data_IF_193172901445
#
_entry.id   IF_193172901445
#
_cell.length_a   1.000
_cell.length_b   1.000
_cell.length_c   1.000
_cell.angle_alpha   90.00
_cell.angle_beta   90.00
_cell.angle_gamma   90.00
#
_symmetry.space_group_name_H-M   'P 1'
#
loop_
_entity.id
_entity.type
_entity.pdbx_description
1 polymer ?
#
# COMPACT_ATOMS: atom_id res chain seq x y z
N UNK A 1 -8.08 -1.45 -10.02
CA UNK A 1 -9.25 -0.92 -8.93
C UNK A 1 -9.46 -2.18 -8.13
N UNK A 2 -9.63 -3.00 -9.16
CA UNK A 2 -10.30 -3.79 -7.55
C UNK A 2 -9.17 -5.07 -6.34
N UNK A 3 -8.07 -5.04 -7.22
CA UNK A 3 -6.90 -5.73 -6.45
C UNK A 3 -7.11 -4.90 -5.37
N UNK A 4 -6.88 -3.81 -5.32
CA UNK A 4 -6.30 -2.69 -3.84
C UNK A 4 -7.33 -3.35 -2.86
N UNK A 5 -8.18 -3.47 -2.63
CA UNK A 5 -9.34 -3.28 -1.68
C UNK A 5 -9.43 -5.32 -0.93
N UNK A 6 -9.03 -6.08 -1.95
CA UNK A 6 -9.09 -7.28 -1.68
C UNK A 6 -8.02 -7.55 -0.59
N UNK A 7 -6.62 -7.05 -1.07
CA UNK A 7 -5.23 -7.59 0.16
C UNK A 7 -5.62 -6.69 1.72
N UNK A 8 -6.37 -5.40 2.04
CA UNK A 8 -6.97 -4.54 2.67
C UNK A 8 -8.20 -6.01 3.72
N UNK A 9 -8.51 -6.86 2.99
CA UNK A 9 -9.62 -7.22 3.49
C UNK A 9 -9.36 -8.74 4.14
N UNK A 10 -8.04 -9.35 3.39
CA UNK A 10 -7.53 -10.53 4.17
C UNK A 10 -7.15 -10.06 5.36
N UNK A 11 -5.93 -9.49 5.43
CA UNK A 11 -5.79 -8.78 6.77
C UNK A 11 -6.70 -8.67 8.22
N UNK A 12 -7.62 -7.97 8.00
CA UNK A 12 -8.59 -7.93 8.61
C UNK A 12 -9.07 -9.40 9.10
N UNK A 13 -9.71 -9.94 7.64
CA UNK A 13 -9.91 -11.62 8.45
C UNK A 13 -9.06 -12.34 9.02
N UNK A 14 -7.64 -12.16 8.25
CA UNK A 14 -6.85 -13.15 9.35
C UNK A 14 -6.46 -12.79 10.71
N UNK A 15 -6.73 -11.62 11.21
CA UNK A 15 -7.08 -11.24 12.51
C UNK A 15 -8.13 -11.51 12.87
N UNK A 16 -9.58 -11.68 12.86
CA UNK A 16 -10.55 -11.81 13.28
C UNK A 16 -10.55 -13.31 13.40
N UNK A 17 -10.20 -14.44 12.62
CA UNK A 17 -10.09 -15.41 12.85
C UNK A 17 -8.86 -16.41 13.74
N UNK A 18 -7.71 -15.63 13.96
CA UNK A 18 -7.43 -15.71 15.28
C UNK A 18 -7.46 -15.66 16.38
N UNK A 19 -8.22 -14.34 16.56
CA UNK A 19 -9.43 -13.83 17.65
C UNK A 19 -9.90 -15.14 17.83
N UNK A 20 -10.82 -15.67 16.86
CA UNK A 20 -11.68 -16.98 16.98
C UNK A 20 -11.48 -18.45 17.13
N UNK A 21 -10.28 -18.33 17.21
CA UNK A 21 -9.02 -19.47 16.98
C UNK A 21 -9.05 -19.70 18.88
N UNK A 22 -8.33 -18.63 19.13
CA UNK A 22 -8.04 -18.49 20.78
C UNK A 22 -9.72 -18.32 21.62
N UNK A 23 -10.71 -18.52 21.38
CA UNK A 23 -12.15 -18.37 21.62
C UNK A 23 -12.67 -19.78 22.28
N UNK A 24 -12.50 -20.59 20.47
CA UNK A 24 -13.06 -21.75 20.45
C UNK A 24 -12.03 -23.10 21.02
N UNK A 25 -11.13 -22.84 21.32
CA UNK A 25 -9.73 -23.76 22.01
C UNK A 25 -10.56 -23.92 23.74
N UNK A 26 -11.00 -23.04 24.43
CA UNK A 26 -11.53 -22.64 25.45
C UNK A 26 -12.59 -23.49 25.76
N UNK A 27 -13.48 -23.94 24.71
CA UNK A 27 -15.23 -24.58 24.92
C UNK A 27 -14.95 -26.00 24.71
N UNK A 28 -13.90 -26.93 24.18
CA UNK A 28 -13.74 -27.75 24.30
C UNK A 28 -12.92 -28.70 25.56
N UNK A 29 -12.67 -28.58 26.07
CA UNK A 29 -12.10 -29.30 27.30
C UNK A 29 -12.77 -29.57 28.35
N UNK A 30 -14.18 -30.57 27.95
CA UNK A 30 -15.03 -30.91 29.62
C UNK A 30 -14.18 -31.12 30.62
N UNK A 31 -14.43 -30.54 31.72
CA UNK A 31 -14.23 -30.53 33.10
C UNK A 31 -14.13 -29.42 34.07
N UNK A 32 -14.69 -28.70 33.94
CA UNK A 32 -14.35 -27.16 34.74
C UNK A 32 -13.76 -27.57 36.17
N UNK A 33 -12.21 -27.36 36.29
CA UNK A 33 -11.96 -27.41 38.05
C UNK A 33 -12.46 -25.96 38.08
N UNK A 34 -12.49 -26.02 39.50
CA UNK A 34 -12.94 -24.66 39.80
C UNK A 34 -12.23 -23.35 39.81
N UNK A 35 -12.75 -22.80 38.84
CA UNK A 35 -11.99 -21.58 38.57
C UNK A 35 -11.74 -20.45 39.68
N UNK A 36 -10.10 -20.54 39.26
CA UNK A 36 -9.49 -19.43 39.77
C UNK A 36 -10.21 -18.16 39.46
N UNK A 37 -10.88 -17.23 39.71
CA UNK A 37 -11.37 -16.22 39.24
C UNK A 37 -10.10 -15.42 39.84
N UNK A 38 -9.18 -15.11 38.90
CA UNK A 38 -8.48 -14.10 39.09
C UNK A 38 -8.63 -12.73 38.88
N UNK A 39 -9.10 -12.43 40.27
CA UNK A 39 -10.14 -10.76 40.18
C UNK A 39 -8.57 -10.00 40.25
N UNK A 40 -8.60 -9.26 38.68
CA UNK A 40 -7.53 -8.19 38.64
C UNK A 40 -8.10 -7.36 39.61
N UNK A 41 -7.02 -6.68 39.91
CA UNK A 41 -7.22 -5.64 41.29
C UNK A 41 -8.16 -4.35 40.07
N UNK A 42 -9.43 -4.46 40.62
CA UNK A 42 -9.97 -3.39 39.74
C UNK A 42 -8.95 -1.86 40.84
N UNK A 43 -8.47 -0.80 39.86
CA UNK A 43 -7.92 -0.24 40.39
C UNK A 43 -8.97 0.73 39.69
N UNK A 44 -9.13 1.80 41.13
CA UNK A 44 -10.26 2.88 41.02
C UNK A 44 -9.59 4.06 40.55
N UNK A 45 -10.57 4.34 39.46
CA UNK A 45 -10.00 5.85 38.91
C UNK A 45 -9.78 7.02 40.13
N UNK A 46 -8.72 6.98 39.11
CA UNK A 46 -8.18 8.66 39.71
C UNK A 46 -8.93 9.92 39.58
N UNK A 47 -9.25 10.69 40.47
CA UNK A 47 -10.19 11.97 40.42
C UNK A 47 -9.76 12.71 38.65
N UNK A 48 -10.29 12.90 37.61
CA UNK A 48 -10.13 13.04 36.73
C UNK A 48 -10.20 11.96 35.59
N UNK A 49 -9.84 10.82 35.65
CA UNK A 49 -10.36 9.73 35.01
C UNK A 49 -10.96 9.12 34.41
N UNK A 50 -11.19 9.33 33.56
CA UNK A 50 -12.54 8.93 32.28
C UNK A 50 -12.76 7.71 32.00
N UNK A 51 -13.44 6.90 32.77
CA UNK A 51 -13.68 5.45 32.27
C UNK A 51 -14.39 5.31 31.16
N UNK A 52 -14.19 4.28 30.15
CA UNK A 52 -14.27 3.91 29.10
C UNK A 52 -15.84 3.33 28.79
N UNK A 53 -16.37 3.68 27.87
CA UNK A 53 -17.21 3.50 27.46
C UNK A 53 -17.81 2.59 26.04
N UNK A 54 -18.57 1.88 25.95
CA UNK A 54 -18.43 0.79 24.44
C UNK A 54 -18.53 1.94 23.46
N UNK A 55 -19.38 3.35 23.39
CA UNK A 55 -18.64 4.13 22.43
C UNK A 55 -17.72 4.85 22.20
N UNK A 56 -16.70 4.88 23.04
CA UNK A 56 -15.54 5.35 23.18
C UNK A 56 -14.85 4.16 22.72
N UNK A 57 -14.44 3.06 23.06
CA UNK A 57 -14.33 1.73 22.05
C UNK A 57 -14.39 1.24 20.79
N UNK A 58 -15.77 1.96 20.42
CA UNK A 58 -16.19 1.62 18.76
C UNK A 58 -15.01 1.84 17.84
N UNK A 59 -14.42 0.96 17.47
CA UNK A 59 -13.47 1.34 16.39
C UNK A 59 -13.58 2.03 14.71
N UNK A 60 -12.93 3.05 14.96
CA UNK A 60 -13.51 4.07 14.08
C UNK A 60 -14.31 5.24 13.82
N UNK A 61 -15.44 5.25 14.97
CA UNK A 61 -16.08 5.79 15.60
C UNK A 61 -15.84 7.27 16.24
N UNK A 62 -16.24 8.09 16.18
CA UNK A 62 -15.98 9.85 16.65
C UNK A 62 -15.67 9.38 17.50
N UNK A 63 -15.36 9.07 18.74
CA UNK A 63 -15.05 9.11 20.11
C UNK A 63 -13.77 8.60 20.33
N UNK A 64 -13.64 7.14 19.77
CA UNK A 64 -12.87 6.64 19.32
C UNK A 64 -11.57 7.31 18.69
N UNK A 65 -11.84 8.32 17.59
CA UNK A 65 -10.94 8.94 16.77
C UNK A 65 -10.44 10.50 17.43
N UNK A 66 -11.06 10.41 18.60
CA UNK A 66 -10.98 11.57 19.38
C UNK A 66 -9.79 11.30 20.91
N UNK A 67 -9.63 10.31 20.67
CA UNK A 67 -8.69 9.49 21.88
C UNK A 67 -7.37 8.74 21.83
N UNK A 68 -7.53 8.54 20.04
CA UNK A 68 -6.64 7.51 20.00
C UNK A 68 -5.11 8.79 19.34
N UNK A 69 -3.76 8.54 19.62
CA UNK A 69 -2.91 9.57 19.55
C UNK A 69 -3.40 9.65 17.81
N UNK A 70 -2.80 11.04 17.30
CA UNK A 70 -2.37 10.94 15.96
C UNK A 70 -1.60 10.82 14.77
N UNK A 71 -1.24 10.00 14.48
CA UNK A 71 -0.65 9.28 13.59
C UNK A 71 -0.12 10.37 12.97
N UNK A 72 0.94 10.53 13.31
CA UNK A 72 2.00 11.46 12.46
C UNK A 72 2.56 10.59 11.26
N UNK A 73 2.46 10.67 9.87
CA UNK A 73 3.29 9.71 8.79
C UNK A 73 4.68 11.14 8.73
N UNK A 74 6.07 10.61 9.26
CA UNK A 74 6.99 11.25 8.47
C UNK A 74 7.98 10.01 7.23
N UNK A 75 8.71 11.59 6.26
CA UNK A 75 9.20 10.69 5.30
C UNK A 75 10.59 11.42 6.07
N UNK A 76 11.94 11.08 5.36
CA UNK A 76 13.06 11.45 5.12
C UNK A 76 13.28 12.15 3.66
N UNK A 77 13.76 13.40 3.59
CA UNK A 77 14.22 14.05 2.69
C UNK A 77 15.05 14.39 2.85
N UNK A 78 16.69 13.21 2.13
CA UNK A 78 17.57 13.14 2.75
C UNK A 78 18.28 13.44 4.21
N UNK A 79 18.73 14.40 4.91
CA UNK A 79 18.95 14.39 6.01
C UNK A 79 17.26 15.41 6.65
N UNK A 80 16.26 16.01 6.14
CA UNK A 80 15.45 16.83 6.47
C UNK A 80 14.17 15.51 6.59
N UNK A 81 13.32 15.64 7.74
CA UNK A 81 12.28 15.51 8.07
C UNK A 81 11.30 16.07 7.60
N UNK A 82 9.82 15.66 6.65
CA UNK A 82 8.89 16.03 6.36
C UNK A 82 7.76 15.02 7.17
N UNK A 83 7.31 15.65 7.86
CA UNK A 83 5.74 15.57 8.31
C UNK A 83 4.75 15.22 6.95
N UNK A 84 3.84 14.45 6.68
CA UNK A 84 3.37 14.48 6.03
C UNK A 84 1.29 14.07 6.16
N UNK A 85 0.53 15.05 5.92
CA UNK A 85 -0.73 15.11 6.35
C UNK A 85 -2.08 15.20 4.75
N UNK A 86 -2.77 14.78 5.09
CA UNK A 86 -3.49 14.60 4.07
C UNK A 86 -3.70 16.01 3.13
N UNK A 87 -3.60 16.70 3.68
CA UNK A 87 -3.99 18.52 3.41
C UNK A 87 -2.53 19.05 2.72
N UNK A 88 -1.51 18.88 3.69
CA UNK A 88 -0.03 19.48 3.11
C UNK A 88 0.68 18.54 3.96
N UNK A 89 2.18 19.25 3.45
CA UNK A 89 3.39 18.81 3.70
C UNK A 89 4.22 19.78 4.69
N UNK A 90 5.02 19.27 5.70
CA UNK A 90 5.74 20.24 6.22
C UNK A 90 7.00 20.01 6.95
N UNK A 91 7.95 20.58 6.36
CA UNK A 91 9.41 20.08 7.49
C UNK A 91 9.11 20.39 8.41
N UNK A 92 9.82 19.68 9.09
CA UNK A 92 10.07 19.56 10.82
C UNK A 92 11.56 19.76 11.11
N UNK A 93 11.87 20.82 12.03
CA UNK A 93 12.91 21.42 12.94
C UNK A 93 13.49 19.91 13.63
N UNK A 94 14.38 19.19 13.58
CA UNK A 94 14.43 18.18 14.43
C UNK A 94 14.98 18.25 15.85
N UNK A 95 15.60 19.46 15.62
CA UNK A 95 15.97 19.84 17.25
C UNK A 95 14.72 20.25 18.03
N UNK A 96 13.77 21.76 17.25
CA UNK A 96 13.14 21.90 17.93
C UNK A 96 11.57 21.55 18.09
N UNK A 97 11.09 20.55 16.74
CA UNK A 97 10.06 20.07 16.83
C UNK A 97 9.22 21.28 16.23
N UNK A 98 9.79 22.23 15.52
CA UNK A 98 8.78 23.29 14.84
C UNK A 98 8.46 22.88 13.27
N UNK A 99 7.63 23.09 13.07
CA UNK A 99 6.97 22.89 11.62
C UNK A 99 6.46 24.02 10.58
N UNK A 100 7.27 23.75 9.58
CA UNK A 100 7.32 24.58 8.81
C UNK A 100 6.34 24.15 7.21
N UNK A 101 5.45 24.74 6.87
CA UNK A 101 5.07 24.48 5.59
C UNK A 101 5.53 24.33 4.06
N UNK A 102 5.56 23.10 3.58
CA UNK A 102 6.19 23.33 2.34
C UNK A 102 5.31 23.98 1.36
N UNK A 103 4.48 22.95 1.78
CA UNK A 103 3.10 23.05 0.10
C UNK A 103 1.79 22.78 0.76
N UNK A 104 0.76 22.82 0.14
CA UNK A 104 -0.57 22.69 0.22
C UNK A 104 -1.03 21.38 -0.90
N UNK A 105 -1.73 20.32 -0.14
CA UNK A 105 -3.02 20.24 -1.07
C UNK A 105 -3.67 20.83 -2.53
N UNK A 106 -4.13 21.88 -2.38
CA UNK A 106 -4.39 23.06 -3.22
C UNK A 106 -3.64 23.30 -3.91
N UNK A 107 -1.93 23.69 -3.29
CA UNK A 107 -0.97 24.38 -4.59
C UNK A 107 -0.64 23.34 -5.43
N UNK A 108 -0.57 22.25 -4.99
CA UNK A 108 -0.35 20.98 -5.68
C UNK A 108 -1.36 20.74 -6.83
N UNK A 109 -2.46 20.79 -6.69
CA UNK A 109 -3.61 20.60 -7.43
C UNK A 109 -3.54 21.47 -8.91
N UNK A 110 -2.97 23.23 -7.88
CA UNK A 110 -3.12 24.16 -9.05
C UNK A 110 -1.53 24.07 -9.94
N UNK A 111 -0.65 22.93 -9.82
CA UNK A 111 0.29 23.00 -10.06
C UNK A 111 0.96 21.93 -11.12
N UNK A 112 0.01 20.89 -10.84
CA UNK A 112 -0.42 19.66 -11.73
C UNK A 112 -1.51 20.38 -13.50
N UNK A 113 -1.86 21.30 -13.24
CA UNK A 113 -2.53 21.84 -14.26
C UNK A 113 -4.41 21.35 -13.75
N UNK A 114 -5.22 22.20 -14.50
CA UNK A 114 -6.26 21.93 -14.34
C UNK A 114 -7.06 21.01 -15.36
N UNK A 115 -6.90 20.30 -15.50
CA UNK A 115 -7.98 19.04 -16.02
C UNK A 115 -8.91 18.69 -15.19
N UNK A 116 -9.56 19.42 -15.19
CA UNK A 116 -11.43 19.76 -14.06
C UNK A 116 -11.32 18.09 -13.11
N UNK A 117 -11.00 16.98 -13.58
CA UNK A 117 -11.15 16.20 -12.72
C UNK A 117 -10.30 15.12 -12.21
N UNK A 118 -8.54 15.61 -12.32
CA UNK A 118 -7.54 14.63 -12.00
C UNK A 118 -7.34 15.70 -10.42
N UNK A 119 -7.43 15.34 -9.49
CA UNK A 119 -7.09 15.71 -8.18
C UNK A 119 -6.79 15.13 -7.14
N UNK A 120 -5.27 15.18 -7.21
CA UNK A 120 -4.68 14.69 -5.86
C UNK A 120 -5.22 14.95 -5.04
N UNK A 121 -5.51 13.59 -3.76
CA UNK A 121 -6.94 13.54 -2.47
C UNK A 121 -6.20 14.26 -1.44
N UNK A 122 -4.71 13.48 -1.19
CA UNK A 122 -4.37 13.13 0.08
C UNK A 122 -2.64 13.20 0.17
N UNK A 123 -2.12 13.77 0.57
CA UNK A 123 -0.59 13.67 0.79
C UNK A 123 0.38 13.22 1.40
N UNK A 124 0.01 12.08 2.56
CA UNK A 124 0.04 11.26 3.09
C UNK A 124 1.27 10.02 2.56
N UNK A 125 1.20 10.25 1.21
CA UNK A 125 1.74 8.97 0.81
C UNK A 125 2.65 10.21 0.06
N UNK A 126 2.90 11.30 -0.24
CA UNK A 126 4.41 12.51 -1.03
C UNK A 126 5.65 11.37 -0.95
N UNK A 127 6.00 10.97 -2.12
CA UNK A 127 7.24 11.11 -1.81
C UNK A 127 8.87 12.01 -2.15
N UNK A 128 9.49 11.80 -1.41
CA UNK A 128 10.44 12.99 -1.49
C UNK A 128 12.43 12.48 -2.15
N UNK A 129 12.19 11.62 -3.09
CA UNK A 129 12.93 10.87 -3.94
C UNK A 129 14.66 11.37 -3.97
N UNK A 130 14.84 12.65 -4.08
CA UNK A 130 15.94 13.29 -4.27
C UNK A 130 16.84 14.31 -3.07
N UNK A 131 17.40 13.66 -2.57
CA UNK A 131 18.20 14.51 -1.07
C UNK A 131 18.28 16.01 -1.69
N UNK A 132 18.01 17.29 -1.25
CA UNK A 132 18.14 18.44 -1.34
C UNK A 132 17.80 19.00 -2.50
N UNK A 133 17.02 17.94 -3.44
CA UNK A 133 16.21 18.63 -4.69
C UNK A 133 14.63 18.99 -4.33
N UNK A 134 14.01 20.35 -4.76
CA UNK A 134 12.42 20.39 -4.22
C UNK A 134 12.08 19.56 -5.33
N UNK A 135 12.00 18.40 -5.47
CA UNK A 135 11.20 17.08 -6.38
C UNK A 135 10.48 16.75 -5.16
N UNK A 136 9.07 16.66 -5.07
CA UNK A 136 7.83 15.99 -4.94
C UNK A 136 7.14 14.81 -5.84
N UNK A 137 6.70 13.60 -5.33
CA UNK A 137 5.88 12.54 -6.22
C UNK A 137 4.67 12.32 -5.24
N UNK A 138 3.84 13.19 -6.22
CA UNK A 138 2.09 12.40 -5.80
C UNK A 138 1.24 11.93 -6.62
N UNK A 139 0.51 11.42 -6.12
CA UNK A 139 -0.19 9.99 -7.23
C UNK A 139 -2.28 10.44 -6.52
N UNK A 140 -2.60 10.50 -7.02
CA UNK A 140 -4.09 10.08 -7.26
C UNK A 140 -5.03 8.92 -7.82
N UNK A 141 -3.86 7.92 -7.48
CA UNK A 141 -4.18 6.60 -8.18
C UNK A 141 -3.94 6.28 -9.28
N UNK A 142 -4.45 6.32 -10.39
CA UNK A 142 -4.12 6.57 -11.70
C UNK A 142 -2.97 7.23 -12.37
N UNK A 143 -2.42 8.42 -11.93
CA UNK A 143 -1.51 9.19 -12.22
C UNK A 143 -0.69 9.16 -11.44
N UNK A 144 0.96 9.32 -11.71
CA UNK A 144 1.71 9.61 -10.42
C UNK A 144 2.66 11.01 -11.14
N UNK A 145 2.71 11.86 -10.34
CA UNK A 145 3.14 13.71 -10.93
C UNK A 145 4.20 13.95 -10.23
N UNK A 146 5.35 14.35 -10.81
CA UNK A 146 6.60 14.60 -10.25
C UNK A 146 6.64 16.08 -10.25
N UNK A 147 6.60 17.09 -9.37
CA UNK A 147 6.57 18.41 -9.53
C UNK A 147 7.95 18.69 -8.88
N UNK A 148 8.09 20.22 -9.16
CA UNK A 148 9.09 20.82 -8.41
C UNK A 148 8.44 21.92 -7.08
N UNK A 149 8.17 21.75 -6.11
CA UNK A 149 7.56 22.43 -5.14
C UNK A 149 7.86 24.28 -5.08
N UNK A 150 9.39 23.77 -5.40
CA UNK A 150 9.78 25.30 -5.25
C UNK A 150 9.54 26.31 -6.18
N UNK A 151 9.60 25.85 -7.98
CA UNK A 151 9.91 26.42 -8.46
C UNK A 151 8.01 26.02 -9.43
N UNK A 152 6.88 25.50 -8.30
CA UNK A 152 5.96 25.49 -8.69
C UNK A 152 5.39 25.00 -10.50
N UNK A 153 6.05 23.86 -10.71
CA UNK A 153 5.86 23.67 -11.70
C UNK A 153 5.58 22.15 -11.66
N UNK A 154 4.79 21.41 -12.60
CA UNK A 154 4.58 20.00 -13.16
C UNK A 154 6.46 19.78 -13.92
N UNK A 155 6.68 18.51 -13.55
CA UNK A 155 7.99 18.39 -14.33
C UNK A 155 7.50 16.80 -14.99
N UNK A 156 6.82 15.75 -14.53
CA UNK A 156 5.98 14.97 -15.58
C UNK A 156 5.20 14.22 -14.62
N UNK A 157 4.61 13.78 -15.37
CA UNK A 157 2.98 13.29 -15.65
C UNK A 157 2.92 11.61 -15.92
N UNK A 158 3.21 10.65 -15.17
CA UNK A 158 2.91 9.67 -15.65
C UNK A 158 1.33 8.74 -15.40
N UNK A 159 1.06 7.86 -16.25
CA UNK A 159 -0.11 7.04 -15.81
C UNK A 159 0.07 5.88 -16.17
N UNK A 160 -0.66 4.62 -15.95
CA UNK A 160 -0.68 3.74 -15.59
C UNK A 160 -1.85 2.90 -16.75
N UNK A 161 -1.37 2.56 -17.52
CA UNK A 161 -2.29 1.82 -18.30
C UNK A 161 -3.38 0.88 -17.72
N UNK A 162 -4.95 0.54 -18.08
CA UNK A 162 -5.84 -0.06 -17.84
C UNK A 162 -4.74 -2.01 -17.73
N UNK A 163 -4.87 -2.42 -16.57
CA UNK A 163 -4.39 -4.10 -16.79
C UNK A 163 -2.44 -3.88 -16.00
N UNK A 164 -2.34 -2.55 -15.92
CA UNK A 164 -0.66 -2.13 -15.32
C UNK A 164 -1.25 -2.02 -13.80
N UNK A 165 0.30 -2.87 -13.88
CA UNK A 165 0.39 -2.76 -11.72
C UNK A 165 1.50 -2.48 -11.79
N UNK A 166 2.03 -0.92 -11.29
CA UNK A 166 3.09 -0.94 -10.12
C UNK A 166 3.66 -1.45 -9.47
N UNK A 167 4.96 -2.31 -9.36
CA UNK A 167 5.44 -2.93 -8.42
C UNK A 167 6.73 -2.11 -7.49
N UNK A 168 7.59 -1.21 -8.23
CA UNK A 168 8.37 -0.11 -8.09
C UNK A 168 8.88 0.43 -9.12
N UNK A 169 9.77 1.88 -7.98
CA UNK A 169 10.56 2.89 -8.95
C UNK A 169 11.65 2.60 -8.74
N UNK A 170 13.02 3.10 -9.54
CA UNK A 170 14.31 3.01 -8.83
C UNK A 170 14.53 3.61 -8.13
N UNK A 171 15.20 4.63 -7.48
CA UNK A 171 15.90 5.85 -6.75
C UNK A 171 15.60 7.03 -7.33
N UNK A 172 16.16 7.26 -8.69
CA UNK A 172 16.07 7.64 -9.32
C UNK A 172 15.20 8.44 -10.25
N UNK A 173 14.15 7.59 -10.03
CA UNK A 173 12.78 7.83 -10.43
C UNK A 173 12.68 8.17 -11.94
N UNK A 174 13.37 7.70 -12.64
CA UNK A 174 13.31 7.08 -13.68
C UNK A 174 13.86 5.65 -14.86
N UNK A 175 13.06 4.76 -14.07
CA UNK A 175 12.46 3.48 -14.21
C UNK A 175 11.90 3.35 -13.10
N UNK A 176 10.86 1.96 -14.05
CA UNK A 176 9.59 1.42 -13.54
C UNK A 176 9.28 0.20 -13.48
N UNK A 177 9.47 -1.02 -12.60
CA UNK A 177 9.47 -2.18 -12.63
C UNK A 177 7.57 -2.27 -12.59
N UNK A 178 7.05 -2.89 -13.05
CA UNK A 178 5.64 -3.29 -13.72
C UNK A 178 5.35 -4.35 -13.85
N UNK A 179 3.75 -5.05 -13.66
CA UNK A 179 3.46 -6.11 -14.50
C UNK A 179 2.06 -5.56 -15.15
N UNK A 180 2.33 -6.78 -16.59
CA UNK A 180 0.92 -5.69 -17.31
C UNK A 180 0.85 -7.49 -17.67
N UNK A 181 -0.47 -8.22 -17.52
CA UNK A 181 -0.76 -9.47 -17.47
C UNK A 181 -0.48 -10.25 -16.39
N UNK A 182 0.18 -11.12 -16.17
CA UNK A 182 1.27 -11.85 -15.70
C UNK A 182 2.71 -11.48 -15.44
N UNK A 183 2.80 -10.63 -16.62
CA UNK A 183 4.62 -10.62 -17.22
C UNK A 183 4.79 -9.44 -16.61
N UNK A 184 6.48 -9.37 -16.48
CA UNK A 184 7.20 -8.75 -16.28
C UNK A 184 7.68 -7.44 -17.18
N UNK A 185 7.64 -6.36 -16.59
CA UNK A 185 7.94 -5.29 -17.52
C UNK A 185 9.04 -3.96 -17.05
N UNK A 186 9.35 -3.22 -17.66
CA UNK A 186 10.44 -2.32 -16.95
C UNK A 186 10.17 -1.00 -17.92
N UNK A 187 9.58 -0.19 -17.56
CA UNK A 187 9.54 1.05 -17.97
C UNK A 187 10.95 2.47 -17.83
N UNK A 188 11.04 3.00 -18.95
CA UNK A 188 11.86 4.17 -18.67
C UNK A 188 11.42 4.98 -18.95
N UNK A 189 11.85 6.20 -18.26
CA UNK A 189 11.98 7.86 -18.78
C UNK A 189 13.19 8.39 -18.80
N UNK A 190 13.43 9.16 -20.02
CA UNK A 190 14.60 10.31 -20.02
C UNK A 190 14.41 11.37 -19.07
N UNK A 191 14.51 11.32 -17.84
CA UNK A 191 14.31 12.77 -16.97
C UNK A 191 14.84 13.85 -17.39
N UNK A 192 16.28 13.46 -17.96
CA UNK A 192 17.94 14.33 -18.47
C UNK A 192 16.98 15.31 -19.53
N UNK A 193 16.19 15.04 -20.32
CA UNK A 193 15.72 15.69 -21.55
C UNK A 193 14.19 15.77 -21.52
N UNK A 194 13.67 15.81 -20.16
CA UNK A 194 12.06 16.06 -20.14
C UNK A 194 11.49 16.90 -20.89
N UNK A 195 12.31 18.22 -20.95
CA UNK A 195 11.54 19.22 -21.82
C UNK A 195 11.79 19.02 -23.64
N UNK A 196 12.23 17.95 -23.62
CA UNK A 196 11.95 17.21 -25.00
C UNK A 196 11.09 15.97 -25.24
N UNK A 197 10.66 15.00 -23.85
CA UNK A 197 9.79 13.90 -23.73
C UNK A 197 8.20 14.76 -23.81
N UNK A 198 7.90 16.08 -23.89
CA UNK A 198 6.83 16.80 -23.96
C UNK A 198 6.11 16.87 -25.39
N UNK A 199 6.87 16.94 -26.00
CA UNK A 199 7.03 16.62 -27.67
C UNK A 199 6.87 15.37 -28.26
N UNK A 200 7.23 14.11 -27.60
CA UNK A 200 6.90 13.00 -28.22
C UNK A 200 6.43 11.75 -27.03
N UNK A 201 6.48 11.86 -26.02
CA UNK A 201 5.57 11.36 -24.94
C UNK A 201 5.98 9.53 -25.09
N UNK A 202 7.88 9.54 -25.31
CA UNK A 202 8.05 8.24 -25.31
C UNK A 202 8.82 8.04 -24.49
N UNK A 203 8.15 6.74 -23.44
CA UNK A 203 8.16 5.97 -22.71
C UNK A 203 8.95 4.46 -23.42
N UNK A 204 10.46 4.00 -22.90
CA UNK A 204 10.66 3.12 -23.73
C UNK A 204 10.35 1.81 -22.68
N UNK A 205 9.34 0.44 -22.64
CA UNK A 205 8.96 -0.47 -22.10
C UNK A 205 9.58 -1.65 -22.95
N UNK A 206 9.87 -2.08 -21.87
CA UNK A 206 11.04 -3.48 -22.10
C UNK A 206 10.31 -4.58 -21.54
N UNK A 207 9.89 -5.43 -22.25
CA UNK A 207 9.11 -6.95 -21.49
C UNK A 207 10.88 -7.94 -21.05
N UNK A 208 10.15 -8.10 -19.96
CA UNK A 208 11.68 -8.75 -18.82
C UNK A 208 11.25 -9.95 -19.07
N UNK A 209 9.68 -10.70 -19.11
CA UNK A 209 9.80 -11.94 -18.71
C UNK A 209 8.01 -12.24 -19.81
N UNK A 210 8.14 -13.17 -20.29
CA UNK A 210 6.81 -14.19 -21.33
C UNK A 210 6.19 -15.03 -20.92
N UNK A 211 6.22 -15.95 -20.05
CA UNK A 211 5.79 -16.73 -19.47
C UNK A 211 5.09 -16.82 -18.04
N UNK A 212 4.88 -15.81 -17.46
CA UNK A 212 3.98 -15.35 -17.10
C UNK A 212 2.66 -15.86 -16.83
N UNK A 213 2.06 -16.33 -15.51
CA UNK A 213 0.95 -16.76 -15.46
C UNK A 213 0.24 -16.70 -14.05
N UNK A 214 -1.09 -17.67 -13.95
CA UNK A 214 -1.29 -17.68 -12.41
C UNK A 214 -0.52 -18.71 -11.96
N UNK A 215 0.23 -19.78 -12.80
CA UNK A 215 1.35 -20.76 -11.59
C UNK A 215 2.88 -19.91 -11.91
N UNK A 216 3.46 -19.02 -13.05
CA UNK A 216 4.13 -18.42 -12.71
C UNK A 216 4.72 -16.85 -12.16
N UNK A 217 4.71 -16.40 -11.26
CA UNK A 217 4.73 -15.34 -10.53
C UNK A 217 5.87 -14.46 -10.61
N UNK A 218 6.26 -13.01 -11.48
CA UNK A 218 6.98 -12.32 -11.27
C UNK A 218 7.06 -11.05 -10.30
N UNK A 219 7.83 -11.11 -10.26
CA UNK A 219 8.50 -9.93 -8.90
C UNK A 219 7.46 -9.17 -7.82
N UNK A 220 6.55 -10.39 -7.87
CA UNK A 220 5.67 -10.29 -6.13
C UNK A 220 6.21 -10.73 -5.28
N UNK A 221 5.71 -10.38 -4.39
CA UNK A 221 5.94 -10.92 -2.12
C UNK A 221 5.88 -12.58 -2.56
N UNK A 222 6.80 -12.97 -2.41
CA UNK A 222 7.05 -14.42 -2.53
C UNK A 222 6.58 -15.39 -1.11
N UNK A 223 5.86 -14.27 0.16
CA UNK A 223 5.86 -14.44 1.48
C UNK A 223 4.10 -13.64 1.97
N UNK A 224 3.42 -13.98 1.09
CA UNK A 224 2.17 -13.28 0.69
C UNK A 224 1.82 -12.23 1.56
N UNK A 225 2.67 -11.19 1.42
CA UNK A 225 2.54 -9.95 2.26
C UNK A 225 3.36 -10.26 4.26
N UNK A 226 3.82 -11.41 3.97
CA UNK A 226 3.83 -11.85 5.76
C UNK A 226 5.25 -11.66 6.04
N UNK A 227 5.44 -11.16 7.94
CA UNK A 227 6.63 -10.51 7.96
C UNK A 227 6.83 -9.40 7.67
N UNK A 228 6.03 -8.43 7.01
CA UNK A 228 6.36 -7.01 6.64
C UNK A 228 7.13 -7.40 5.27
N UNK A 229 7.42 -8.31 4.03
CA UNK A 229 7.87 -8.69 3.28
C UNK A 229 6.70 -8.56 1.93
N UNK A 230 6.42 -7.45 1.46
CA UNK A 230 5.46 -7.17 0.52
C UNK A 230 6.12 -6.62 -1.15
N UNK A 231 6.73 -6.87 -1.50
CA UNK A 231 7.68 -6.65 -2.71
C UNK A 231 8.78 -8.21 -2.83
N UNK A 232 9.12 -7.81 -4.12
CA UNK A 232 9.74 -8.96 -4.65
C UNK A 232 10.50 -8.37 -5.94
N UNK A 233 10.62 -7.15 -6.32
CA UNK A 233 11.82 -6.14 -7.50
C UNK A 233 12.19 -5.41 -6.26
N UNK A 234 13.39 -5.36 -6.58
CA UNK A 234 14.58 -5.11 -6.18
C UNK A 234 15.80 -4.06 -6.99
N UNK A 235 15.93 -2.71 -6.96
CA UNK A 235 16.68 -1.63 -7.42
C UNK A 235 17.97 -1.75 -7.23
N UNK A 236 19.06 -2.01 -8.02
CA UNK A 236 20.44 -1.49 -7.29
C UNK A 236 20.08 0.08 -6.99
N UNK A 237 21.05 0.34 -6.21
CA UNK A 237 21.51 1.83 -5.75
C UNK A 237 21.67 3.03 -6.87
N UNK A 238 22.05 2.17 -7.72
CA UNK A 238 22.07 3.61 -9.09
C UNK A 238 21.50 3.06 -9.50
N UNK A 239 19.90 2.71 -9.72
CA UNK A 239 19.06 2.32 -10.81
C UNK A 239 19.60 1.59 -11.89
N UNK A 240 20.67 0.82 -12.07
CA UNK A 240 20.93 0.54 -13.23
C UNK A 240 20.36 -1.14 -13.50
N UNK A 241 20.02 -1.57 -12.35
CA UNK A 241 20.08 -3.09 -12.33
C UNK A 241 18.69 -3.49 -11.79
N UNK A 242 18.10 -4.30 -12.03
CA UNK A 242 16.43 -4.67 -11.42
C UNK A 242 16.62 -6.11 -11.36
N UNK A 243 16.74 -6.51 -9.61
CA UNK A 243 17.14 -8.28 -9.11
C UNK A 243 15.37 -8.49 -9.48
N UNK A 244 14.45 -9.64 -9.24
CA UNK A 244 13.28 -9.82 -9.46
C UNK A 244 12.93 -11.42 -8.59
N UNK A 245 11.80 -11.57 -8.02
CA UNK A 245 11.60 -13.37 -7.87
C UNK A 245 10.66 -13.50 -8.57
N UNK A 246 10.76 -14.63 -9.29
CA UNK A 246 10.18 -15.22 -10.11
C UNK A 246 9.92 -16.57 -9.29
N UNK A 247 8.46 -16.89 -8.87
CA UNK A 247 7.81 -17.59 -8.05
C UNK A 247 7.18 -19.30 -9.28
N UNK A 248 7.32 -20.06 -9.33
CA UNK A 248 6.97 -21.32 -9.52
C UNK A 248 5.90 -22.00 -8.61
N UNK A 249 4.76 -22.26 -8.52
CA UNK A 249 3.70 -22.33 -7.85
C UNK A 249 2.68 -23.15 -8.41
N UNK A 250 3.36 -23.89 -9.59
CA UNK A 250 2.76 -24.94 -10.79
C UNK A 250 2.47 -25.97 -9.63
N UNK A 251 3.34 -26.14 -8.61
CA UNK A 251 2.85 -27.45 -7.79
C UNK A 251 2.56 -26.95 -6.20
N UNK A 252 1.82 -26.09 -6.32
CA UNK A 252 1.35 -25.53 -5.15
C UNK A 252 0.07 -25.96 -5.52
N UNK A 253 -1.05 -26.88 -3.80
CA UNK A 253 -2.18 -26.77 -3.76
C UNK A 253 -3.32 -25.35 -3.70
N UNK A 254 -4.03 -25.79 -4.85
CA UNK A 254 -5.58 -24.39 -4.54
C UNK A 254 -5.83 -24.29 -3.45
N UNK A 255 -5.91 -23.67 -2.85
CA UNK A 255 -6.72 -23.22 -1.37
C UNK A 255 -8.16 -22.95 -1.62
N UNK A 256 -9.08 -23.67 -1.24
CA UNK A 256 -10.59 -23.03 -1.83
C UNK A 256 -11.38 -22.31 -1.34
N UNK A 257 -11.15 -20.63 -2.13
CA UNK A 257 -11.81 -19.81 -1.63
C UNK A 257 -12.89 -19.13 -2.99
N UNK A 258 -13.68 -18.44 -1.89
CA UNK A 258 -14.62 -17.91 -2.63
C UNK A 258 -14.85 -16.20 -2.82
N UNK A 259 -14.99 -15.90 -3.94
CA UNK A 259 -15.22 -14.04 -4.09
C UNK A 259 -16.79 -14.13 -3.77
N UNK A 260 -16.85 -13.21 -2.72
CA UNK A 260 -18.43 -12.48 -2.77
C UNK A 260 -18.19 -11.44 -3.33
N UNK A 261 -19.06 -10.68 -4.47
CA UNK A 261 -19.45 -9.45 -4.93
C UNK A 261 -19.87 -8.17 -3.80
N UNK A 262 -19.04 -7.23 -3.59
CA UNK A 262 -19.69 -6.05 -3.07
C UNK A 262 -21.06 -5.39 -3.38
N UNK A 263 -22.11 -5.69 -3.25
CA UNK A 263 -23.25 -5.06 -3.53
C UNK A 263 -22.85 -3.78 -3.34
N UNK A 264 -23.56 -2.73 -4.59
CA UNK A 264 -22.70 -1.31 -4.28
C UNK A 264 -24.34 -0.87 -4.23
N UNK A 265 -24.30 0.04 -3.36
CA UNK A 265 -25.36 1.12 -2.84
C UNK A 265 -26.11 1.60 -3.80
N UNK A 266 -25.42 1.93 -5.36
CA UNK A 266 -25.58 2.63 -6.37
C UNK A 266 -26.64 1.87 -7.47
N UNK A 267 -26.12 0.55 -7.26
CA UNK A 267 -27.56 -0.12 -8.48
C UNK A 267 -27.14 -1.39 -7.65
N UNK A 268 -27.77 -1.92 -6.85
CA UNK A 268 -27.85 -3.11 -5.82
C UNK A 268 -28.72 -4.36 -7.27
N UNK A 269 -29.40 -3.68 -8.25
CA UNK A 269 -30.02 -4.92 -9.17
C UNK A 269 -29.52 -5.07 -10.46
N UNK A 270 -27.92 -4.39 -10.57
CA UNK A 270 -27.18 -4.98 -11.20
C UNK A 270 -26.12 -5.99 -11.26
N UNK A 271 -25.96 -6.14 -9.81
CA UNK A 271 -24.97 -6.63 -8.99
C UNK A 271 -25.42 -8.26 -8.46
N UNK A 272 -24.80 -9.46 -8.93
CA UNK A 272 -25.20 -10.57 -8.83
C UNK A 272 -24.43 -10.65 -7.17
N UNK A 273 -25.35 -10.79 -5.56
CA UNK A 273 -24.95 -11.42 -4.84
C UNK A 273 -24.28 -13.14 -4.86
N UNK A 274 -24.22 -14.11 -5.94
CA UNK A 274 -23.71 -15.29 -6.13
C UNK A 274 -22.21 -15.39 -5.91
N UNK A 275 -21.63 -16.16 -4.91
CA UNK A 275 -20.02 -16.50 -5.14
C UNK A 275 -19.81 -17.44 -5.81
N UNK A 276 -18.61 -16.95 -6.19
CA UNK A 276 -17.94 -17.40 -7.49
C UNK A 276 -16.79 -18.28 -6.75
N UNK A 277 -16.37 -19.50 -7.48
CA UNK A 277 -14.62 -19.89 -6.77
C UNK A 277 -14.00 -18.98 -7.45
N UNK A 278 -13.00 -18.59 -6.12
CA UNK A 278 -11.59 -17.88 -6.12
C UNK A 278 -10.25 -18.54 -5.77
N UNK A 279 -9.97 -20.35 -6.10
CA UNK A 279 -9.27 -20.53 -5.43
C UNK A 279 -7.88 -19.68 -5.65
N UNK A 280 -6.88 -20.00 -4.48
CA UNK A 280 -5.65 -19.17 -4.26
C UNK A 280 -5.03 -20.33 -3.88
N UNK A 281 -3.21 -20.26 -4.46
CA UNK A 281 -2.31 -21.06 -4.46
C UNK A 281 -1.60 -21.10 -3.08
N UNK A 282 -2.02 -21.65 -2.02
CA UNK A 282 -1.46 -21.11 -0.79
C UNK A 282 -0.62 -23.02 -0.29
N UNK A 283 0.61 -22.62 -0.06
CA UNK A 283 1.11 -24.41 0.52
C UNK A 283 0.86 -24.37 1.59
N UNK A 284 -0.17 -25.70 1.99
CA UNK A 284 -0.21 -25.92 3.32
C UNK A 284 0.53 -26.59 3.71
N UNK A 285 0.57 -26.62 5.37
CA UNK A 285 1.74 -27.41 6.20
C UNK A 285 1.35 -28.97 5.75
N UNK A 286 2.77 -29.48 5.56
CA UNK A 286 3.30 -31.00 4.73
C UNK A 286 2.94 -30.60 4.05
N UNK A 287 2.51 -30.27 2.62
CA UNK A 287 2.38 -29.90 1.17
C UNK A 287 3.60 -29.40 0.58
N UNK A 288 3.89 -29.41 -0.06
CA UNK A 288 4.88 -29.07 -1.65
C UNK A 288 4.41 -27.48 -1.88
N UNK A 289 5.53 -27.15 -1.55
CA UNK A 289 5.93 -25.40 -1.13
C UNK A 289 5.94 -24.79 -3.01
N UNK A 290 6.03 -23.61 -3.01
CA UNK A 290 6.71 -23.00 -4.40
C UNK A 290 8.06 -23.28 -4.23
N UNK A 291 8.51 -22.73 -5.88
CA UNK A 291 10.07 -22.84 -5.89
C UNK A 291 10.16 -21.22 -6.64
N UNK A 292 10.91 -20.57 -5.93
CA UNK A 292 11.66 -19.64 -6.10
C UNK A 292 12.67 -19.51 -6.93
N UNK A 293 13.04 -18.34 -7.97
CA UNK A 293 14.45 -17.97 -8.27
C UNK A 293 14.42 -16.51 -8.58
N UNK A 294 15.58 -15.85 -8.25
CA UNK A 294 16.21 -14.98 -8.49
C UNK A 294 16.84 -14.28 -9.93
N UNK A 295 15.31 -13.69 -10.72
CA UNK A 295 16.40 -12.91 -11.90
C UNK A 295 17.19 -11.61 -12.09
#
# INVERSE_FOLDING_TARGET
>A
MILKNSIYKLTFAAMISMMAMNASEASAQGKVSKTHTETFPVVAAQKGDKAFTLEDLNFGGNNYRNMVAKNRWCTWWGDELVRQDIDACYLVNKVTGKETKLFSIDQINQWIAPTKDIKVRALYNAQFPFAGKSIVMVSNGSKLFTIDFKKHKLISEMEYAEGESLLEANAQQNAFAYLKGSNLYVRTFDVANYNAMNKDKKSHDFQISTDGSREIVYGQSVHRDEFGISKGTFWSPNGEKLAFYRMDQSMVTDYPQVDIPEIGFDHPETQSCIATPAPDKYPMAGETSHKVTVG
#
